data_IF_139538669754
#
_entry.id   IF_139538669754
#
_cell.length_a   1.000
_cell.length_b   1.000
_cell.length_c   1.000
_cell.angle_alpha   90.00
_cell.angle_beta   90.00
_cell.angle_gamma   90.00
#
_symmetry.space_group_name_H-M   'P 1'
#
loop_
_entity.id
_entity.type
_entity.pdbx_description
1 polymer ?
#
# COMPACT_ATOMS: atom_id res chain seq x y z
N UNK A 1 -3.24 15.08 -8.58
CA UNK A 1 -4.33 15.53 -9.31
C UNK A 1 -4.47 14.30 -10.07
N UNK A 2 -5.50 13.16 -9.62
CA UNK A 2 -5.84 12.26 -10.36
C UNK A 2 -6.30 11.70 -11.84
N UNK A 3 -6.23 13.01 -12.15
CA UNK A 3 -6.53 13.32 -13.99
C UNK A 3 -5.28 13.10 -14.83
N UNK A 4 -4.29 12.59 -14.17
CA UNK A 4 -2.65 12.71 -14.45
C UNK A 4 -2.65 11.41 -15.01
N UNK A 5 -3.21 10.21 -14.81
CA UNK A 5 -3.98 8.84 -15.23
C UNK A 5 -4.72 8.92 -16.02
N UNK A 6 -4.20 7.78 -16.91
CA UNK A 6 -5.71 6.90 -17.82
C UNK A 6 -7.06 6.84 -16.92
N UNK A 7 -8.26 7.51 -18.18
CA UNK A 7 -9.56 7.22 -17.22
C UNK A 7 -10.24 6.09 -16.76
N UNK A 8 -8.94 5.26 -17.12
CA UNK A 8 -9.92 3.37 -16.62
C UNK A 8 -9.41 3.54 -15.26
N UNK A 9 -8.18 4.10 -14.30
CA UNK A 9 -7.67 4.25 -13.28
C UNK A 9 -8.17 5.35 -12.52
N UNK A 10 -9.06 6.23 -13.15
CA UNK A 10 -9.52 7.51 -12.22
C UNK A 10 -10.50 6.59 -11.18
N UNK A 11 -11.81 5.88 -10.91
CA UNK A 11 -12.08 5.80 -10.03
C UNK A 11 -11.45 4.86 -9.04
N UNK A 12 -10.38 4.31 -9.06
CA UNK A 12 -9.46 3.75 -8.27
C UNK A 12 -8.39 4.81 -7.17
N UNK A 13 -8.06 5.30 -8.39
CA UNK A 13 -7.27 6.69 -7.69
C UNK A 13 -7.74 7.65 -7.01
N UNK A 14 -9.11 8.03 -7.09
CA UNK A 14 -9.55 8.63 -6.87
C UNK A 14 -10.20 8.77 -5.21
N UNK A 15 -10.11 7.48 -4.98
CA UNK A 15 -10.38 6.50 -3.85
C UNK A 15 -9.97 6.33 -2.72
N UNK A 16 -10.18 6.32 -1.60
CA UNK A 16 -8.81 5.94 -0.51
C UNK A 16 -8.84 4.36 -0.18
N UNK A 17 -9.58 3.58 -1.21
CA UNK A 17 -10.71 2.46 -0.94
C UNK A 17 -8.85 1.53 -0.46
N UNK A 18 -7.92 1.60 -0.97
CA UNK A 18 -6.26 1.10 -1.26
C UNK A 18 -6.07 1.16 0.81
N UNK A 19 -6.10 2.27 0.65
CA UNK A 19 -5.24 2.90 2.20
C UNK A 19 -6.36 2.05 3.04
N UNK A 20 -7.88 2.08 3.13
CA UNK A 20 -8.55 1.48 3.62
C UNK A 20 -8.12 -0.05 4.16
N UNK A 21 -8.17 -0.79 2.88
CA UNK A 21 -7.50 -1.98 2.79
C UNK A 21 -6.69 -2.59 3.59
N UNK A 22 -5.57 -1.64 3.28
CA UNK A 22 -4.55 -1.89 4.14
C UNK A 22 -4.39 -1.75 5.68
N UNK A 23 -4.78 -0.62 5.56
CA UNK A 23 -5.21 0.19 7.14
C UNK A 23 -6.26 -1.16 7.80
N UNK A 24 -7.33 -1.78 7.07
CA UNK A 24 -8.17 -2.72 7.75
C UNK A 24 -7.27 -4.11 8.00
N UNK A 25 -6.41 -4.50 7.24
CA UNK A 25 -5.54 -5.55 7.32
C UNK A 25 -4.62 -5.45 8.28
N UNK A 26 -4.10 -3.95 8.49
CA UNK A 26 -2.99 -3.55 9.66
C UNK A 26 -3.55 -4.05 11.27
N UNK A 27 -5.10 -3.35 11.42
CA UNK A 27 -5.60 -3.40 12.24
C UNK A 27 -6.16 -5.03 12.55
N UNK A 28 -6.75 -5.80 11.50
CA UNK A 28 -6.69 -7.28 12.02
C UNK A 28 -6.11 -7.81 12.59
N UNK A 29 -4.26 -7.76 11.82
CA UNK A 29 -3.07 -8.47 12.07
C UNK A 29 -2.60 -8.07 13.32
N UNK A 30 -2.50 -7.00 13.70
CA UNK A 30 -1.92 -6.30 14.97
C UNK A 30 -3.04 -6.82 15.97
N UNK A 31 -4.20 -6.93 16.10
CA UNK A 31 -5.48 -7.06 17.14
C UNK A 31 -4.14 -8.45 18.01
N UNK A 32 -3.97 -9.39 17.20
CA UNK A 32 -3.50 -10.96 18.02
C UNK A 32 -2.40 -10.18 18.29
N UNK A 33 -1.90 -10.00 18.12
CA UNK A 33 -0.32 -9.08 18.48
C UNK A 33 -0.52 -8.53 19.85
N UNK A 34 -1.26 -7.46 20.13
CA UNK A 34 -1.64 -6.35 21.07
C UNK A 34 -0.50 -5.57 21.39
N UNK A 35 0.56 -6.07 21.67
CA UNK A 35 1.74 -4.66 21.41
C UNK A 35 3.03 -4.86 21.32
N UNK A 36 3.71 -4.23 20.45
CA UNK A 36 4.85 -4.58 19.97
C UNK A 36 6.05 -4.07 21.18
N UNK A 37 7.09 -5.12 20.98
CA UNK A 37 8.34 -5.31 21.62
C UNK A 37 9.34 -4.04 21.04
N UNK A 38 9.46 -3.65 19.52
CA UNK A 38 9.88 -2.64 18.95
C UNK A 38 8.94 -2.26 17.92
N UNK A 39 9.95 -1.13 16.89
CA UNK A 39 9.16 -0.65 15.81
C UNK A 39 9.63 -1.13 14.57
N UNK A 40 10.78 -2.13 14.75
CA UNK A 40 11.01 -3.18 13.54
C UNK A 40 10.13 -4.18 13.64
N UNK A 41 9.53 -4.53 14.76
CA UNK A 41 8.53 -5.42 14.33
C UNK A 41 7.17 -5.21 13.67
N UNK A 42 6.94 -4.05 14.63
CA UNK A 42 5.42 -3.31 13.24
C UNK A 42 5.85 -2.97 11.95
N UNK A 43 6.93 -2.89 12.27
CA UNK A 43 7.35 -2.55 10.14
C UNK A 43 7.30 -3.52 9.76
N UNK A 44 8.09 -5.11 10.19
CA UNK A 44 8.17 -5.86 9.63
C UNK A 44 6.48 -6.39 9.32
N UNK A 45 5.29 -6.40 9.80
CA UNK A 45 4.25 -6.75 9.66
C UNK A 45 3.62 -6.29 8.71
N UNK A 46 3.73 -4.79 9.00
CA UNK A 46 3.43 -4.21 7.56
C UNK A 46 4.04 -3.97 6.33
N UNK A 47 5.40 -4.30 6.69
CA UNK A 47 6.24 -4.99 5.08
C UNK A 47 5.56 -6.66 4.13
N UNK A 48 5.51 -7.34 5.70
CA UNK A 48 4.66 -8.67 5.12
C UNK A 48 3.22 -8.71 4.08
N UNK A 49 2.43 -7.35 4.83
CA UNK A 49 1.36 -7.22 4.13
C UNK A 49 1.38 -6.80 2.96
N UNK A 50 2.02 -5.83 2.69
CA UNK A 50 2.63 -5.16 1.41
C UNK A 50 3.05 -5.92 0.43
N UNK A 51 3.62 -7.09 1.25
CA UNK A 51 4.43 -8.27 0.47
C UNK A 51 3.50 -8.79 -0.58
N UNK A 52 1.82 -9.34 0.64
CA UNK A 52 1.18 -10.34 0.65
C UNK A 52 0.27 -9.64 -0.88
N UNK A 53 -0.04 -8.15 -1.01
CA UNK A 53 -0.86 -7.41 -1.52
C UNK A 53 -0.19 -7.22 -3.04
N UNK A 54 1.01 -6.91 -3.28
CA UNK A 54 2.03 -7.19 -4.02
C UNK A 54 2.29 -8.89 -5.12
N UNK A 55 2.21 -9.41 -4.23
CA UNK A 55 1.88 -10.84 -4.75
C UNK A 55 0.35 -11.02 -5.35
N UNK A 56 -0.43 -10.74 -4.90
CA UNK A 56 -1.78 -10.85 -5.34
C UNK A 56 -2.27 -10.24 -6.93
N UNK A 57 -1.49 -8.65 -6.68
CA UNK A 57 -1.33 -7.60 -7.94
C UNK A 57 -0.46 -8.53 -8.90
N UNK A 58 0.22 -8.75 -9.05
CA UNK A 58 1.34 -9.55 -10.26
C UNK A 58 0.90 -10.77 -10.65
N UNK A 59 -0.03 -11.80 -9.64
CA UNK A 59 -0.53 -13.14 -10.07
C UNK A 59 -1.91 -12.65 -10.72
N UNK A 60 -2.51 -12.07 -9.91
CA UNK A 60 -4.54 -11.74 -10.32
C UNK A 60 -4.73 -10.98 -10.65
N UNK A 61 -5.84 -10.12 -10.37
CA UNK A 61 -6.31 -8.96 -10.77
C UNK A 61 -5.59 -7.57 -10.33
N UNK A 62 -4.67 -7.49 -11.20
CA UNK A 62 -3.67 -6.47 -11.08
C UNK A 62 -4.91 -4.63 -11.12
N UNK A 63 -4.42 -4.29 -9.61
CA UNK A 63 -5.48 -2.83 -8.76
C UNK A 63 -5.00 -1.69 -9.78
N UNK A 64 -3.88 -1.65 -11.03
CA UNK A 64 -3.86 -0.58 -11.65
C UNK A 64 -3.15 -1.69 -12.93
N UNK A 65 -3.47 -1.15 -14.18
CA UNK A 65 -3.10 -2.19 -15.34
C UNK A 65 -2.03 -0.97 -16.04
N UNK A 66 -0.61 -1.94 -16.17
CA UNK A 66 0.51 -1.60 -15.96
C UNK A 66 1.14 -1.06 -16.80
N UNK A 67 0.16 -0.88 -18.65
CA UNK A 67 0.46 -0.20 -19.63
C UNK A 67 0.92 1.38 -19.12
N UNK A 68 0.52 2.28 -17.73
CA UNK A 68 0.54 3.42 -17.49
C UNK A 68 1.30 3.82 -15.97
N UNK A 69 2.44 3.84 -16.34
CA UNK A 69 3.46 4.39 -15.40
C UNK A 69 3.17 5.45 -14.97
N UNK A 70 2.83 5.10 -13.74
CA UNK A 70 2.52 6.80 -13.30
C UNK A 70 3.61 7.16 -11.95
N UNK A 71 4.58 7.96 -12.81
CA UNK A 71 5.65 8.17 -12.75
C UNK A 71 4.81 9.39 -10.60
N UNK A 72 5.06 8.84 -9.31
CA UNK A 72 5.19 9.71 -8.59
C UNK A 72 6.51 10.08 -8.19
N UNK A 73 6.46 10.96 -8.08
CA UNK A 73 7.77 12.72 -8.21
C UNK A 73 7.79 12.88 -6.87
N UNK A 74 8.02 11.80 -5.65
CA UNK A 74 8.83 11.53 -4.42
C UNK A 74 9.31 10.37 -4.23
N UNK A 75 10.16 10.54 -4.54
CA UNK A 75 11.95 9.41 -3.83
C UNK A 75 12.01 9.74 -2.81
N UNK A 76 11.81 10.93 -1.84
CA UNK A 76 12.90 11.37 -0.88
C UNK A 76 11.79 11.90 0.14
N UNK A 77 10.57 10.66 0.87
CA UNK A 77 10.77 10.26 1.92
C UNK A 77 12.02 9.57 2.73
N UNK A 78 13.38 9.98 3.02
CA UNK A 78 14.07 9.84 3.60
C UNK A 78 13.66 9.23 5.35
N UNK A 79 13.63 7.80 5.03
CA UNK A 79 13.28 7.58 6.47
C UNK A 79 14.73 7.25 7.59
N UNK A 80 15.04 8.58 7.71
CA UNK A 80 16.07 8.95 8.91
C UNK A 80 15.72 10.02 9.97
N UNK A 81 15.29 9.88 10.25
CA UNK A 81 15.03 10.46 11.59
C UNK A 81 14.53 9.89 12.70
N UNK A 82 14.70 8.62 13.01
CA UNK A 82 14.83 8.26 14.59
C UNK A 82 15.90 7.50 14.93
#
# INVERSE_FOLDING_TARGET
>A
NYRIAPQEHWRRIRTTNMLERLNKELKRRSRAIGAFSNDASLLHLAGTILMDINEEWITGQRYLSGSDVIVCQDTRAEFTAL
#
